data_IF_397545665586
#
_entry.id   IF_397545665586
#
_cell.length_a   1.000
_cell.length_b   1.000
_cell.length_c   1.000
_cell.angle_alpha   90.00
_cell.angle_beta   90.00
_cell.angle_gamma   90.00
#
_symmetry.space_group_name_H-M   'P 1'
#
loop_
_entity.id
_entity.type
_entity.pdbx_description
1 polymer ?
#
# COMPACT_ATOMS: atom_id res chain seq x y z
N UNK A 1 15.06 -19.15 -20.45
CA UNK A 1 15.60 -17.92 -20.00
C UNK A 1 15.75 -17.85 -19.20
N UNK A 2 16.78 -17.26 -18.36
CA UNK A 2 17.20 -17.47 -17.07
C UNK A 2 15.72 -16.85 -16.19
N UNK A 3 15.39 -16.91 -14.88
CA UNK A 3 13.99 -16.24 -14.78
C UNK A 3 14.89 -14.76 -13.97
N UNK A 4 14.35 -13.85 -14.03
CA UNK A 4 14.52 -12.45 -13.88
C UNK A 4 15.17 -12.63 -12.09
N UNK A 5 16.12 -11.76 -11.98
CA UNK A 5 16.24 -12.12 -10.11
C UNK A 5 17.05 -10.21 -10.05
N UNK A 6 15.91 -9.30 -9.24
CA UNK A 6 16.56 -8.70 -8.62
C UNK A 6 17.40 -8.60 -7.52
N UNK A 7 18.67 -7.70 -7.26
CA UNK A 7 19.86 -7.78 -6.43
C UNK A 7 19.31 -6.16 -5.80
N UNK A 8 19.64 -6.39 -4.17
CA UNK A 8 19.45 -5.00 -3.30
C UNK A 8 20.11 -5.16 -2.31
N UNK A 9 20.31 -3.83 -1.50
CA UNK A 9 21.84 -4.58 -0.40
C UNK A 9 21.07 -5.75 0.53
N UNK A 10 19.67 -6.00 0.23
CA UNK A 10 19.43 -7.05 1.04
C UNK A 10 19.93 -8.53 0.86
N UNK A 11 20.27 -8.69 -0.46
CA UNK A 11 20.64 -9.81 -1.09
C UNK A 11 21.69 -9.73 -1.88
N UNK A 12 22.75 -8.80 -2.09
CA UNK A 12 23.70 -8.79 -3.08
C UNK A 12 24.57 -9.88 -2.48
N UNK A 13 24.58 -10.09 -1.56
CA UNK A 13 25.63 -11.16 -1.01
C UNK A 13 25.16 -12.32 -2.06
N UNK A 14 24.24 -12.98 -2.55
CA UNK A 14 23.75 -14.02 -3.27
C UNK A 14 24.43 -13.61 -4.14
N UNK A 15 24.61 -12.89 -4.98
CA UNK A 15 25.42 -12.46 -5.95
C UNK A 15 27.01 -13.39 -6.06
N UNK A 16 26.94 -14.43 -7.74
CA UNK A 16 27.95 -15.21 -7.24
C UNK A 16 29.69 -14.36 -7.24
N UNK A 17 29.83 -13.45 -8.28
CA UNK A 17 30.49 -12.91 -8.10
C UNK A 17 31.01 -11.90 -7.17
N UNK A 18 30.39 -11.57 -6.02
CA UNK A 18 30.28 -10.91 -4.84
C UNK A 18 31.55 -11.57 -4.22
N UNK A 19 31.63 -12.82 -4.00
CA UNK A 19 32.35 -13.73 -3.12
C UNK A 19 33.61 -13.65 -3.66
N UNK A 20 34.22 -12.93 -4.35
CA UNK A 20 35.49 -12.91 -5.01
C UNK A 20 36.25 -11.12 -4.68
N UNK A 21 34.86 -10.82 -4.11
CA UNK A 21 35.37 -8.84 -3.61
C UNK A 21 35.92 -8.99 -2.17
N UNK A 22 36.99 -8.03 -2.51
CA UNK A 22 37.72 -8.42 -0.56
C UNK A 22 36.66 -8.12 0.39
N UNK A 23 36.27 -8.10 1.26
CA UNK A 23 35.51 -7.38 2.79
C UNK A 23 35.81 -6.00 2.71
N UNK A 24 36.53 -5.40 2.35
CA UNK A 24 36.47 -3.84 1.94
C UNK A 24 35.26 -3.16 1.34
N UNK A 25 35.96 -3.86 0.03
CA UNK A 25 34.91 -3.38 -1.25
C UNK A 25 33.12 -4.18 -0.93
N UNK A 26 32.85 -5.30 -0.16
CA UNK A 26 31.86 -5.45 -0.26
C UNK A 26 31.11 -4.15 1.28
N UNK A 27 31.76 -4.14 2.09
CA UNK A 27 31.74 -2.77 3.61
C UNK A 27 31.37 -1.38 2.60
N UNK A 28 31.89 -1.37 1.38
CA UNK A 28 31.97 -0.04 0.95
C UNK A 28 30.30 -0.05 0.51
N UNK A 29 29.91 -1.11 -0.56
CA UNK A 29 28.70 -1.67 -0.95
C UNK A 29 27.40 -1.19 0.30
N UNK A 30 27.83 -2.08 1.32
CA UNK A 30 27.29 -1.50 2.30
C UNK A 30 26.91 -0.08 3.14
N UNK A 31 27.88 0.63 3.22
CA UNK A 31 28.00 1.45 3.67
C UNK A 31 27.24 2.66 2.33
N UNK A 32 27.71 2.63 1.62
CA UNK A 32 27.45 3.70 0.34
C UNK A 32 25.52 3.26 0.20
N UNK A 33 25.45 1.91 0.17
CA UNK A 33 23.79 1.32 -0.39
C UNK A 33 22.80 1.83 0.60
N UNK A 34 23.67 1.82 2.01
CA UNK A 34 22.54 2.69 3.17
C UNK A 34 22.44 3.72 3.32
N UNK A 35 22.73 4.52 2.39
CA UNK A 35 22.94 6.10 2.36
C UNK A 35 22.64 6.42 0.70
N UNK A 36 22.54 5.38 -0.01
CA UNK A 36 22.07 6.02 -1.91
C UNK A 36 21.27 4.49 -1.85
N UNK A 37 20.22 4.83 -2.43
CA UNK A 37 19.61 3.10 -2.97
C UNK A 37 20.61 2.41 -4.06
N UNK A 38 20.45 1.19 -3.61
CA UNK A 38 21.18 0.35 -4.47
C UNK A 38 20.17 -0.36 -4.69
N UNK A 39 20.11 -1.25 -6.07
CA UNK A 39 19.17 -2.06 -6.80
C UNK A 39 20.13 -2.14 -8.38
N UNK A 40 20.15 -3.64 -9.25
CA UNK A 40 20.63 -4.22 -9.81
C UNK A 40 19.91 -5.63 -9.89
N UNK A 41 20.12 -6.22 -11.46
CA UNK A 41 19.75 -7.38 -11.64
C UNK A 41 20.22 -8.10 -12.27
N UNK A 42 19.85 -9.59 -12.27
CA UNK A 42 20.84 -11.22 -13.32
C UNK A 42 20.95 -10.91 -14.37
N UNK A 43 20.64 -9.29 -15.39
CA UNK A 43 21.08 -9.65 -16.87
C UNK A 43 21.94 -8.82 -16.88
N UNK A 44 22.05 -7.31 -15.79
CA UNK A 44 23.53 -6.59 -15.53
C UNK A 44 24.65 -7.22 -14.91
N UNK A 45 24.29 -8.19 -14.23
CA UNK A 45 25.31 -8.99 -13.44
C UNK A 45 26.01 -9.81 -14.50
N UNK A 46 25.38 -10.85 -15.05
CA UNK A 46 25.51 -11.68 -15.91
C UNK A 46 26.18 -11.23 -17.32
N UNK A 47 25.71 -10.49 -18.13
CA UNK A 47 25.63 -9.87 -19.31
C UNK A 47 26.77 -8.76 -19.82
N UNK A 48 26.44 -7.79 -18.61
CA UNK A 48 26.96 -6.49 -18.41
C UNK A 48 28.36 -5.66 -18.32
N UNK A 49 28.37 -6.28 -16.73
CA UNK A 49 29.44 -6.20 -16.31
C UNK A 49 30.80 -6.89 -16.57
N UNK A 50 31.70 -6.32 -16.77
CA UNK A 50 33.15 -7.33 -17.07
C UNK A 50 33.93 -7.10 -15.56
N UNK A 51 33.53 -8.26 -14.31
CA UNK A 51 33.83 -8.75 -13.71
C UNK A 51 35.67 -8.65 -13.49
N UNK A 52 36.76 -9.11 -14.05
CA UNK A 52 38.08 -8.91 -14.78
C UNK A 52 38.22 -7.64 -14.74
N UNK A 53 37.54 -6.37 -15.21
CA UNK A 53 38.15 -5.50 -14.99
C UNK A 53 37.26 -4.36 -14.08
N UNK A 54 37.08 -4.75 -12.70
CA UNK A 54 36.53 -4.09 -11.77
C UNK A 54 38.10 -3.31 -11.04
N UNK A 55 37.75 -2.00 -10.45
CA UNK A 55 36.74 -1.23 -10.44
C UNK A 55 36.65 -0.32 -11.38
N UNK A 56 37.47 -0.64 -12.84
CA UNK A 56 37.26 0.11 -13.48
C UNK A 56 36.24 0.00 -15.01
N UNK A 57 35.46 -1.25 -14.89
CA UNK A 57 34.01 -1.23 -15.75
C UNK A 57 33.32 -0.63 -15.89
N UNK A 58 32.88 -0.17 -16.95
CA UNK A 58 31.89 1.13 -16.99
C UNK A 58 30.27 0.82 -15.79
N UNK A 59 30.28 -0.42 -16.08
CA UNK A 59 28.49 -0.98 -16.04
C UNK A 59 28.44 -1.06 -14.48
N UNK A 60 29.85 -1.43 -13.59
CA UNK A 60 30.09 -1.97 -12.55
C UNK A 60 29.80 -0.73 -12.24
N UNK A 61 30.94 0.58 -12.65
CA UNK A 61 30.89 1.88 -12.21
C UNK A 61 29.49 2.74 -12.08
N UNK A 62 28.44 2.60 -13.42
CA UNK A 62 27.34 2.89 -13.22
C UNK A 62 26.16 2.27 -11.84
N UNK A 63 26.15 0.81 -11.64
CA UNK A 63 25.18 0.13 -11.17
C UNK A 63 25.75 -0.38 -9.96
N UNK A 64 26.71 -0.06 -8.92
CA UNK A 64 27.65 -0.70 -7.90
C UNK A 64 28.07 0.60 -7.47
N UNK A 65 27.53 0.64 -5.68
CA UNK A 65 28.13 1.53 -5.29
C UNK A 65 29.90 1.60 -4.99
N UNK A 66 30.18 2.72 -5.04
CA UNK A 66 31.38 3.20 -4.88
C UNK A 66 32.09 4.63 -3.66
N UNK A 67 33.26 4.25 -3.42
CA UNK A 67 33.88 4.88 -1.75
C UNK A 67 33.62 6.22 -2.58
N UNK A 68 33.91 6.79 -3.59
CA UNK A 68 34.26 8.08 -4.20
C UNK A 68 33.13 8.84 -4.70
N UNK A 69 31.74 8.09 -4.51
CA UNK A 69 30.45 8.72 -4.22
C UNK A 69 30.33 9.67 -3.52
N UNK A 70 30.95 9.47 -2.41
CA UNK A 70 30.75 10.32 -1.08
C UNK A 70 31.72 11.42 -0.57
N UNK A 71 31.57 12.25 -0.16
CA UNK A 71 33.39 13.16 0.48
C UNK A 71 33.65 12.17 1.44
N UNK A 72 34.73 12.15 2.03
CA UNK A 72 35.69 10.90 2.38
C UNK A 72 35.03 11.57 3.65
N UNK A 73 34.31 12.98 4.59
CA UNK A 73 33.86 12.90 5.75
C UNK A 73 32.32 12.27 6.39
N UNK A 74 31.61 12.18 5.00
CA UNK A 74 30.51 11.53 5.17
C UNK A 74 30.71 9.87 4.97
N UNK A 75 31.41 9.69 4.50
CA UNK A 75 31.92 8.35 4.52
C UNK A 75 32.03 7.56 6.07
N UNK A 76 33.08 8.20 6.04
CA UNK A 76 34.27 8.22 7.41
C UNK A 76 32.97 7.82 9.17
N UNK A 77 32.20 8.80 8.71
CA UNK A 77 31.14 9.40 9.92
C UNK A 77 30.11 8.01 9.89
N UNK A 78 29.53 8.01 8.42
CA UNK A 78 28.80 6.72 8.97
C UNK A 78 29.24 5.52 8.88
N UNK A 79 30.38 5.00 8.43
CA UNK A 79 31.08 3.63 8.76
C UNK A 79 31.77 3.67 10.28
N UNK A 80 31.92 4.69 10.98
CA UNK A 80 32.47 4.92 12.23
C UNK A 80 31.29 4.38 13.00
N UNK A 81 30.33 4.87 12.97
CA UNK A 81 28.75 4.82 13.36
C UNK A 81 28.10 3.50 13.37
N UNK A 82 28.20 2.60 12.54
CA UNK A 82 28.22 1.20 12.13
C UNK A 82 29.32 0.71 12.39
N UNK A 83 30.56 0.69 12.55
CA UNK A 83 31.32 -0.12 12.93
C UNK A 83 31.61 -0.25 14.77
N UNK A 84 30.92 1.07 15.31
CA UNK A 84 30.90 1.38 16.44
C UNK A 84 29.53 0.45 17.61
N UNK A 85 28.76 0.27 16.10
CA UNK A 85 27.62 -1.17 16.82
C UNK A 85 26.54 0.14 17.54
N UNK A 86 26.40 1.69 17.27
CA UNK A 86 25.88 2.60 17.73
C UNK A 86 24.30 1.95 17.77
N UNK A 87 23.61 2.62 18.17
CA UNK A 87 22.10 2.55 18.22
C UNK A 87 21.62 2.86 16.83
N UNK A 88 20.42 2.09 16.36
CA UNK A 88 20.28 2.58 14.90
C UNK A 88 19.21 3.70 14.42
N UNK A 89 18.73 4.41 15.60
CA UNK A 89 18.20 5.67 15.40
C UNK A 89 19.56 6.70 15.11
N UNK A 90 20.51 6.76 15.76
CA UNK A 90 21.65 7.05 15.31
C UNK A 90 22.33 6.88 13.91
N UNK A 91 22.02 6.11 13.59
CA UNK A 91 23.22 5.46 12.29
C UNK A 91 21.68 5.97 11.58
N UNK A 92 21.09 5.97 11.37
CA UNK A 92 20.14 6.57 10.72
C UNK A 92 19.61 8.38 10.22
N UNK A 93 20.11 8.55 11.99
CA UNK A 93 20.25 10.24 12.09
C UNK A 93 20.94 10.85 11.10
N UNK A 94 22.61 9.97 11.51
CA UNK A 94 23.66 10.48 10.64
C UNK A 94 23.25 10.48 9.02
N UNK A 95 22.94 9.00 8.28
CA UNK A 95 22.53 9.24 7.33
C UNK A 95 21.70 9.95 6.51
N UNK A 96 20.37 10.48 7.29
CA UNK A 96 19.62 11.28 7.07
C UNK A 96 20.15 12.46 6.72
N UNK A 97 21.05 12.84 7.59
CA UNK A 97 22.34 14.44 7.85
C UNK A 97 23.03 14.35 6.27
N UNK A 98 23.56 13.08 6.38
CA UNK A 98 24.35 13.02 5.08
C UNK A 98 23.26 13.54 3.36
N UNK A 99 22.14 12.72 3.95
CA UNK A 99 21.59 12.88 2.94
C UNK A 99 21.40 14.31 1.98
N UNK A 100 20.74 14.79 2.95
CA UNK A 100 20.55 16.45 3.32
C UNK A 100 21.56 17.40 2.65
N UNK A 101 22.85 16.60 2.94
CA UNK A 101 23.95 17.69 2.73
C UNK A 101 24.36 17.19 0.96
N UNK A 102 23.93 15.94 0.88
CA UNK A 102 23.80 15.38 -0.93
C UNK A 102 22.97 16.41 -1.67
N UNK A 103 22.23 17.62 -1.47
CA UNK A 103 20.94 18.54 -2.24
C UNK A 103 20.51 17.61 -2.75
N UNK A 104 19.09 17.26 -1.73
CA UNK A 104 17.90 16.09 -2.66
C UNK A 104 17.03 16.53 -3.67
N UNK A 105 17.51 17.91 -3.62
CA UNK A 105 15.81 18.69 -4.63
C UNK A 105 16.69 19.92 -5.37
N UNK A 106 17.50 19.16 -6.21
CA UNK A 106 18.76 19.95 -7.23
C UNK A 106 17.76 20.82 -8.06
N UNK A 107 18.37 21.91 -8.62
CA UNK A 107 17.60 23.02 -9.55
C UNK A 107 16.47 23.23 -8.63
N UNK A 108 16.28 23.46 -7.63
CA UNK A 108 15.00 24.43 -7.24
C UNK A 108 13.92 23.30 -7.48
N UNK A 109 13.99 22.63 -7.94
CA UNK A 109 12.87 21.25 -7.69
C UNK A 109 11.78 21.18 -6.62
N UNK A 110 11.77 21.85 -5.66
CA UNK A 110 10.82 22.56 -4.94
C UNK A 110 9.62 23.20 -5.13
N UNK A 111 10.50 24.40 -6.11
CA UNK A 111 9.26 25.36 -6.72
C UNK A 111 8.61 25.13 -7.63
N UNK A 112 8.57 24.16 -8.46
CA UNK A 112 8.48 23.40 -9.55
C UNK A 112 6.86 22.62 -9.34
N UNK A 113 6.69 22.72 -8.37
CA UNK A 113 5.52 21.98 -7.17
C UNK A 113 4.42 22.73 -8.15
N UNK A 114 2.98 22.48 -8.76
CA UNK A 114 2.61 23.32 -9.16
C UNK A 114 1.41 23.58 -7.56
N UNK A 115 0.18 24.16 -7.78
CA UNK A 115 -0.83 24.50 -6.88
C UNK A 115 -2.00 24.95 -7.42
N UNK A 116 -3.07 23.86 -6.86
CA UNK A 116 -4.09 24.32 -7.47
C UNK A 116 -5.03 24.57 -6.28
N UNK A 117 -5.44 25.67 -6.45
CA UNK A 117 -6.14 26.19 -5.12
C UNK A 117 -6.25 26.14 -3.57
N UNK A 118 -4.41 26.57 -3.80
CA UNK A 118 -3.41 26.39 -2.41
C UNK A 118 -2.83 24.97 -1.88
N UNK A 119 -3.16 24.11 -2.53
CA UNK A 119 -3.17 22.54 -2.42
C UNK A 119 -2.08 22.49 -3.53
N UNK A 120 -0.74 21.60 -2.81
CA UNK A 120 0.26 21.33 -3.81
C UNK A 120 0.18 20.00 -4.33
N UNK A 121 0.36 19.88 -5.38
CA UNK A 121 -0.18 18.62 -6.56
C UNK A 121 1.49 18.12 -6.04
N UNK A 122 1.75 17.12 -5.22
CA UNK A 122 2.88 16.48 -5.17
C UNK A 122 2.89 15.19 -6.48
N UNK A 123 4.65 14.98 -6.22
CA UNK A 123 4.45 13.88 -7.87
C UNK A 123 3.92 14.71 -9.33
N UNK A 124 4.07 16.26 -8.98
CA UNK A 124 4.07 17.01 -10.27
C UNK A 124 4.89 17.64 -10.14
N UNK A 125 5.88 17.84 -11.17
CA UNK A 125 6.79 19.31 -11.38
C UNK A 125 6.07 19.69 -13.00
N UNK A 126 5.99 21.59 -12.75
CA UNK A 126 5.60 22.13 -13.67
C UNK A 126 6.22 23.46 -13.88
N UNK A 127 7.48 23.15 -14.04
CA UNK A 127 8.82 24.44 -14.69
C UNK A 127 8.59 25.09 -15.69
N UNK A 128 7.88 24.50 -17.05
CA UNK A 128 7.69 25.12 -17.88
C UNK A 128 6.16 25.28 -18.27
N UNK A 129 6.35 26.48 -18.74
CA UNK A 129 4.19 26.78 -19.20
C UNK A 129 3.34 25.91 -19.96
N UNK A 130 3.78 25.06 -20.94
CA UNK A 130 3.39 24.40 -21.68
C UNK A 130 3.58 22.63 -21.44
N UNK A 131 4.30 22.47 -20.06
CA UNK A 131 5.12 20.73 -19.67
C UNK A 131 4.99 20.79 -18.63
N UNK A 132 4.13 19.35 -17.92
CA UNK A 132 3.84 19.06 -16.93
C UNK A 132 4.90 17.24 -16.67
N UNK A 133 5.49 17.69 -16.13
CA UNK A 133 5.92 16.06 -15.65
C UNK A 133 5.41 15.55 -14.60
N UNK A 134 4.89 14.13 -14.61
CA UNK A 134 4.31 13.36 -13.82
C UNK A 134 4.77 12.10 -13.32
N UNK A 135 5.10 11.92 -12.00
CA UNK A 135 5.73 11.14 -10.96
C UNK A 135 5.04 10.15 -10.67
N UNK A 136 4.22 9.04 -11.41
CA UNK A 136 3.13 7.96 -10.64
C UNK A 136 4.39 7.22 -9.77
N UNK A 137 3.79 6.83 -8.40
CA UNK A 137 4.49 6.17 -7.57
C UNK A 137 5.43 4.60 -8.21
N UNK A 138 4.10 4.39 -9.09
CA UNK A 138 4.66 2.71 -9.78
C UNK A 138 5.98 3.12 -10.60
N UNK A 139 5.68 4.21 -10.86
CA UNK A 139 7.00 4.98 -12.10
C UNK A 139 8.18 5.07 -11.31
N UNK A 140 8.30 5.23 -9.78
CA UNK A 140 9.20 5.82 -8.86
C UNK A 140 9.98 4.38 -8.83
N UNK A 141 10.29 3.79 -9.60
CA UNK A 141 11.37 2.20 -9.41
C UNK A 141 11.95 2.57 -11.07
N UNK A 142 13.49 1.55 -10.77
CA UNK A 142 14.18 1.01 -11.97
C UNK A 142 14.56 -0.16 -11.83
N UNK A 143 14.74 -0.95 -12.69
CA UNK A 143 15.20 -2.16 -13.06
C UNK A 143 16.87 -2.10 -12.78
N UNK A 144 17.73 -1.09 -12.52
CA UNK A 144 18.78 -1.01 -11.83
C UNK A 144 18.96 0.46 -11.61
N UNK A 145 20.04 0.60 -10.44
CA UNK A 145 19.84 2.13 -10.33
C UNK A 145 21.07 2.62 -10.36
N UNK A 146 20.74 3.87 -11.36
CA UNK A 146 21.93 4.79 -11.82
C UNK A 146 23.11 4.91 -10.17
N UNK A 147 23.95 4.59 -10.88
CA UNK A 147 24.85 5.13 -9.23
C UNK A 147 25.44 7.19 -9.02
N UNK A 148 24.65 7.76 -10.26
CA UNK A 148 25.08 8.66 -10.63
C UNK A 148 23.23 9.97 -10.55
N UNK A 149 22.38 8.81 -10.18
CA UNK A 149 20.62 9.20 -10.84
C UNK A 149 20.82 10.43 -9.73
N UNK A 150 19.94 11.84 -10.23
CA UNK A 150 19.52 12.97 -9.36
C UNK A 150 18.53 12.45 -8.58
N UNK A 151 17.48 11.97 -9.21
CA UNK A 151 16.28 11.04 -8.75
C UNK A 151 16.26 10.07 -7.40
N UNK A 152 17.67 9.72 -6.62
CA UNK A 152 17.58 8.80 -6.03
C UNK A 152 16.78 9.42 -4.54
N UNK A 153 16.54 10.49 -4.27
CA UNK A 153 15.89 10.98 -2.90
C UNK A 153 14.26 10.25 -3.02
N UNK A 154 14.07 9.97 -4.46
CA UNK A 154 12.57 9.56 -5.00
C UNK A 154 13.21 7.60 -4.63
N UNK A 155 13.42 7.17 -4.56
CA UNK A 155 13.68 5.83 -4.41
C UNK A 155 14.21 5.40 -2.70
N UNK A 156 14.83 6.41 -2.19
CA UNK A 156 15.41 6.26 -0.52
C UNK A 156 14.25 5.78 0.93
N UNK A 157 13.33 5.78 0.68
CA UNK A 157 11.65 5.42 1.13
C UNK A 157 12.28 4.04 1.54
N UNK A 158 13.08 3.27 0.92
CA UNK A 158 13.23 2.05 1.57
C UNK A 158 12.53 0.24 1.12
N UNK A 159 12.50 0.91 -0.19
CA UNK A 159 11.64 -0.44 -1.40
C UNK A 159 10.90 -1.27 -0.80
N UNK A 160 10.41 -0.90 0.29
CA UNK A 160 8.80 -1.46 0.80
C UNK A 160 7.99 -0.19 0.94
N UNK A 161 6.65 -0.42 0.33
CA UNK A 161 5.45 0.39 0.53
C UNK A 161 4.87 0.45 1.58
N UNK A 162 5.13 0.80 2.76
CA UNK A 162 4.38 0.91 4.32
C UNK A 162 3.01 1.31 3.58
N UNK A 163 1.70 0.91 4.19
CA UNK A 163 0.65 1.47 4.22
C UNK A 163 0.39 1.21 5.59
N UNK A 164 -0.26 2.46 6.14
CA UNK A 164 -1.08 2.72 7.65
C UNK A 164 -2.16 2.55 7.28
N UNK A 165 -3.09 1.74 7.82
CA UNK A 165 -4.44 1.52 7.85
C UNK A 165 -4.84 2.35 9.21
N UNK A 166 -5.47 3.78 8.68
CA UNK A 166 -5.94 4.39 9.67
C UNK A 166 -7.49 3.74 9.73
N UNK A 167 -8.14 4.54 11.06
CA UNK A 167 -9.38 4.01 11.52
C UNK A 167 -10.37 5.45 11.75
N UNK A 168 -11.12 5.69 10.76
CA UNK A 168 -12.25 7.32 10.70
C UNK A 168 -13.78 7.30 10.69
N UNK A 169 -14.35 7.07 11.77
CA UNK A 169 -15.82 6.84 11.60
C UNK A 169 -16.37 8.23 11.60
N UNK A 170 -16.25 9.15 11.95
CA UNK A 170 -17.18 10.41 11.49
C UNK A 170 -15.36 11.62 11.26
N UNK A 171 -16.70 13.07 10.57
CA UNK A 171 -15.46 13.80 9.86
C UNK A 171 -14.84 14.85 10.69
N UNK A 172 -15.37 14.39 12.20
CA UNK A 172 -15.42 15.47 13.26
C UNK A 172 -13.79 15.20 13.83
N UNK A 173 -13.56 13.38 13.96
CA UNK A 173 -12.15 12.76 13.77
C UNK A 173 -10.83 13.25 12.98
N UNK A 174 -11.10 13.93 11.83
CA UNK A 174 -10.58 14.18 10.84
C UNK A 174 -9.92 15.88 10.97
N UNK A 175 -11.02 16.56 11.86
CA UNK A 175 -10.92 18.27 12.02
C UNK A 175 -10.09 18.92 12.86
N UNK A 176 -9.18 18.23 13.50
CA UNK A 176 -8.52 18.52 14.57
C UNK A 176 -6.76 18.66 14.05
N UNK A 177 -6.05 19.52 14.67
CA UNK A 177 -4.60 20.01 14.08
C UNK A 177 -3.79 19.11 14.27
N UNK A 178 -4.03 18.32 15.42
CA UNK A 178 -3.18 16.78 16.30
C UNK A 178 -3.52 15.97 14.73
N UNK A 179 -4.69 15.46 14.43
CA UNK A 179 -4.75 14.37 13.56
C UNK A 179 -4.03 14.85 11.81
N UNK A 180 -4.33 16.14 11.63
CA UNK A 180 -3.18 16.62 10.55
C UNK A 180 -1.65 16.44 10.60
N UNK A 181 -1.41 17.00 11.86
CA UNK A 181 -0.20 17.15 12.01
C UNK A 181 0.60 15.49 11.75
N UNK A 182 0.27 14.68 13.01
CA UNK A 182 -0.26 13.39 12.71
C UNK A 182 0.27 12.47 11.61
N UNK A 183 -0.95 13.10 10.54
CA UNK A 183 -0.84 12.11 9.00
C UNK A 183 0.37 13.10 8.16
N UNK A 184 0.31 14.35 8.00
CA UNK A 184 1.77 14.82 7.90
C UNK A 184 3.28 14.34 8.28
N UNK A 185 3.22 14.07 9.42
CA UNK A 185 4.20 13.09 10.05
C UNK A 185 4.78 11.52 9.48
N UNK A 186 3.30 10.58 9.10
CA UNK A 186 3.47 9.56 8.73
C UNK A 186 3.65 9.90 7.22
N UNK A 187 3.20 10.35 6.32
CA UNK A 187 3.85 10.71 5.21
C UNK A 187 4.82 11.47 4.61
N UNK A 188 5.18 11.87 5.46
CA UNK A 188 6.66 12.07 5.35
C UNK A 188 7.64 11.19 5.42
N UNK A 189 7.87 10.14 6.18
CA UNK A 189 8.34 9.01 5.93
C UNK A 189 8.02 8.08 4.79
N UNK A 190 7.20 8.76 3.83
CA UNK A 190 7.08 7.28 2.40
C UNK A 190 6.02 6.81 2.44
N UNK A 191 5.41 6.47 4.06
CA UNK A 191 3.97 5.76 4.21
C UNK A 191 2.96 6.49 3.78
N UNK A 192 2.25 5.33 3.07
CA UNK A 192 0.60 5.57 2.78
C UNK A 192 -0.64 5.78 3.69
N UNK A 193 -1.53 6.47 3.73
CA UNK A 193 -2.77 6.65 4.27
C UNK A 193 -3.47 5.52 4.21
N UNK A 194 -4.33 4.74 4.28
CA UNK A 194 -5.24 4.40 3.92
C UNK A 194 -6.50 4.56 5.02
N UNK A 195 -8.09 4.42 5.07
CA UNK A 195 -8.94 4.67 6.14
C UNK A 195 -9.77 3.16 5.66
N UNK A 196 -9.96 2.54 6.81
CA UNK A 196 -11.66 1.58 6.41
C UNK A 196 -12.06 2.12 7.69
N UNK A 197 -13.65 2.17 7.73
CA UNK A 197 -14.64 2.28 9.02
C UNK A 197 -16.12 1.06 8.82
N UNK A 198 -16.52 1.01 9.89
CA UNK A 198 -17.80 0.18 9.76
C UNK A 198 -18.54 1.43 9.51
N UNK A 199 -19.68 1.27 8.97
CA UNK A 199 -20.68 1.93 8.71
C UNK A 199 -21.71 1.26 10.09
N UNK A 200 -22.01 2.48 10.90
CA UNK A 200 -22.94 2.25 12.34
C UNK A 200 -24.21 3.04 12.64
N UNK A 201 -24.68 2.46 12.46
CA UNK A 201 -25.84 3.12 13.22
C UNK A 201 -25.84 3.96 14.08
N UNK A 202 -26.48 5.17 14.44
CA UNK A 202 -26.34 6.36 15.62
C UNK A 202 -25.08 6.73 15.39
N UNK A 203 -23.78 6.49 14.55
CA UNK A 203 -22.59 7.64 14.34
C UNK A 203 -22.80 8.15 12.59
N UNK A 204 -22.50 6.92 12.05
CA UNK A 204 -22.34 7.88 10.43
C UNK A 204 -23.28 6.96 9.14
N UNK A 205 -24.52 6.52 9.82
CA UNK A 205 -25.40 6.02 9.31
C UNK A 205 -26.33 7.03 8.04
N UNK A 206 -25.49 8.17 7.51
CA UNK A 206 -25.99 8.64 6.77
C UNK A 206 -25.07 9.57 5.46
N UNK A 207 -25.70 8.85 3.98
CA UNK A 207 -24.61 9.05 3.17
C UNK A 207 -23.75 11.04 2.65
N UNK A 208 -24.50 11.69 3.56
CA UNK A 208 -23.91 13.33 3.78
C UNK A 208 -22.61 12.84 4.41
N UNK A 209 -22.41 11.80 5.76
CA UNK A 209 -21.29 11.90 6.47
C UNK A 209 -20.24 11.17 5.68
N UNK A 210 -20.62 10.42 5.14
CA UNK A 210 -19.13 9.31 4.11
C UNK A 210 -19.13 10.29 3.34
N UNK A 211 -19.40 11.03 2.26
CA UNK A 211 -19.24 12.04 1.68
C UNK A 211 -18.21 13.09 2.40
N UNK A 212 -18.89 13.61 3.45
CA UNK A 212 -17.60 14.80 4.19
C UNK A 212 -16.72 13.47 4.65
N UNK A 213 -16.55 12.52 5.04
CA UNK A 213 -15.07 11.85 5.65
C UNK A 213 -14.65 11.06 4.73
N UNK A 214 -14.57 11.29 3.05
CA UNK A 214 -14.07 10.77 2.30
C UNK A 214 -13.09 11.85 1.95
N UNK A 215 -14.14 12.82 1.44
CA UNK A 215 -13.31 13.80 1.14
C UNK A 215 -12.24 14.67 1.98
N UNK A 216 -12.61 14.71 3.31
CA UNK A 216 -11.73 14.83 4.32
C UNK A 216 -10.54 13.61 4.03
N UNK A 217 -10.60 12.51 4.29
CA UNK A 217 -9.52 11.94 3.63
C UNK A 217 -8.52 12.11 2.39
N UNK A 218 -8.80 12.21 1.52
CA UNK A 218 -8.52 12.72 0.06
C UNK A 218 -7.79 13.65 0.71
N UNK A 219 -8.23 14.97 0.97
CA UNK A 219 -7.94 16.06 1.00
C UNK A 219 -6.78 16.23 1.89
N UNK A 220 -6.32 15.14 3.12
CA UNK A 220 -5.22 14.76 4.18
C UNK A 220 -4.51 13.61 3.29
N UNK A 221 -4.79 13.25 1.80
CA UNK A 221 -3.64 12.38 1.32
C UNK A 221 -3.76 10.88 2.04
N UNK A 222 -4.94 10.74 2.42
CA UNK A 222 -5.25 9.89 2.96
C UNK A 222 -6.26 8.86 1.76
N UNK A 223 -6.50 7.63 1.75
CA UNK A 223 -7.29 6.99 0.49
C UNK A 223 -8.07 6.32 1.05
N UNK A 224 -9.61 6.36 0.73
CA UNK A 224 -10.49 5.46 1.21
C UNK A 224 -10.51 3.70 0.90
N UNK A 225 -10.37 2.89 2.04
CA UNK A 225 -10.03 1.63 1.21
C UNK A 225 -11.81 0.85 1.74
N UNK A 226 -12.20 0.77 2.86
CA UNK A 226 -13.18 -0.41 3.13
C UNK A 226 -14.15 0.97 3.57
N UNK A 227 -15.20 0.90 3.44
CA UNK A 227 -16.37 1.09 4.25
C UNK A 227 -17.05 -0.52 4.27
N UNK A 228 -16.54 -0.71 5.79
CA UNK A 228 -17.13 -2.25 6.32
C UNK A 228 -18.82 -2.39 6.92
N UNK A 229 -19.57 -3.25 7.12
CA UNK A 229 -20.72 -3.50 7.76
C UNK A 229 -20.36 -3.88 9.30
N UNK A 230 -20.96 -3.54 10.29
CA UNK A 230 -20.74 -4.22 11.11
C UNK A 230 -20.68 -5.53 11.76
N UNK A 231 -19.44 -6.22 12.26
CA UNK A 231 -19.44 -7.43 12.14
C UNK A 231 -20.43 -8.16 13.19
N UNK A 232 -20.66 -9.27 12.63
CA UNK A 232 -21.48 -10.39 13.53
C UNK A 232 -20.80 -10.65 15.06
N UNK A 233 -20.54 -9.53 16.29
CA UNK A 233 -20.28 -10.09 17.33
C UNK A 233 -20.72 -8.92 18.41
N UNK A 234 -20.41 -8.86 19.45
CA UNK A 234 -20.80 -7.79 20.68
C UNK A 234 -21.86 -7.36 20.34
N UNK A 235 -22.45 -6.05 20.17
CA UNK A 235 -23.08 -5.09 19.96
C UNK A 235 -23.66 -4.55 19.10
N UNK A 236 -23.85 -5.77 18.01
CA UNK A 236 -24.17 -5.99 16.57
C UNK A 236 -25.94 -5.56 16.20
N UNK A 237 -26.57 -5.81 16.98
CA UNK A 237 -28.08 -5.56 17.11
C UNK A 237 -28.35 -3.76 17.68
N UNK A 238 -27.29 -3.24 18.34
CA UNK A 238 -27.39 -1.62 18.56
C UNK A 238 -26.89 -0.76 17.18
N UNK A 239 -25.73 -0.92 16.52
CA UNK A 239 -24.96 -0.53 15.12
C UNK A 239 -25.36 -1.37 13.86
N UNK A 240 -25.89 -2.43 13.62
CA UNK A 240 -26.48 -3.03 12.46
C UNK A 240 -27.51 -2.23 11.58
N UNK A 241 -26.90 -1.95 10.18
CA UNK A 241 -27.86 -1.67 9.19
C UNK A 241 -27.64 -2.73 8.34
N UNK A 242 -29.78 -2.83 7.65
CA UNK A 242 -29.80 -3.78 7.17
C UNK A 242 -29.13 -3.27 5.65
N UNK A 243 -28.56 -4.74 5.17
CA UNK A 243 -27.70 -4.44 3.88
C UNK A 243 -28.36 -4.10 2.34
N UNK A 244 -29.59 -3.77 2.16
CA UNK A 244 -30.45 -3.02 1.59
C UNK A 244 -30.14 -1.04 1.58
N UNK A 245 -30.43 -0.59 3.47
CA UNK A 245 -30.02 0.47 3.59
C UNK A 245 -28.22 0.62 3.46
N UNK A 246 -28.18 -0.02 3.89
CA UNK A 246 -25.90 0.32 3.98
C UNK A 246 -25.67 0.40 2.50
N UNK A 247 -26.30 -0.07 1.27
CA UNK A 247 -25.93 0.18 -0.25
C UNK A 247 -26.79 0.97 -0.62
N UNK A 248 -27.86 1.78 -0.14
CA UNK A 248 -28.85 3.23 -0.45
C UNK A 248 -27.51 4.53 0.43
N UNK A 249 -26.62 4.52 1.21
CA UNK A 249 -25.99 4.67 2.20
C UNK A 249 -25.01 4.82 1.01
N UNK A 250 -23.93 3.88 0.65
CA UNK A 250 -22.94 4.24 -0.06
C UNK A 250 -22.98 4.56 -1.00
N UNK A 251 -24.56 4.23 -1.74
CA UNK A 251 -24.13 4.54 -3.55
C UNK A 251 -24.71 6.51 -3.18
N UNK A 252 -25.51 6.70 -2.18
CA UNK A 252 -25.72 8.22 -2.58
C UNK A 252 -24.51 9.46 -1.82
N UNK A 253 -23.47 8.04 -1.46
CA UNK A 253 -22.48 9.17 -0.82
C UNK A 253 -21.25 9.01 -2.06
N UNK A 254 -21.40 8.05 -2.87
CA UNK A 254 -20.58 7.85 -4.18
C UNK A 254 -20.56 8.68 -5.19
N UNK A 255 -22.21 9.44 -5.11
CA UNK A 255 -22.52 10.30 -6.29
C UNK A 255 -21.97 11.60 -5.85
N UNK A 256 -21.94 12.06 -4.75
CA UNK A 256 -21.40 13.17 -4.38
C UNK A 256 -19.51 13.52 -3.98
N UNK A 257 -19.42 12.41 -4.38
CA UNK A 257 -18.00 12.58 -4.18
C UNK A 257 -16.98 12.28 -5.42
N UNK A 258 -16.02 13.02 -5.33
CA UNK A 258 -15.14 12.98 -6.86
C UNK A 258 -14.38 11.79 -7.20
N UNK A 259 -13.93 11.45 -8.22
CA UNK A 259 -13.41 10.14 -8.42
C UNK A 259 -12.35 9.93 -8.03
N UNK A 260 -11.33 10.63 -7.17
CA UNK A 260 -10.85 10.32 -6.52
C UNK A 260 -10.84 9.47 -5.26
N UNK A 261 -11.78 9.80 -4.33
CA UNK A 261 -12.37 9.68 -3.38
C UNK A 261 -13.02 7.84 -4.07
N UNK A 262 -13.62 8.01 -4.53
CA UNK A 262 -14.04 6.18 -5.47
C UNK A 262 -12.96 4.81 -5.51
N UNK A 263 -12.15 5.67 -4.64
CA UNK A 263 -11.22 3.77 -4.29
C UNK A 263 -11.84 3.07 -3.38
N UNK A 264 -12.78 4.08 -2.73
CA UNK A 264 -13.31 3.04 -1.07
C UNK A 264 -14.15 1.55 -2.08
N UNK A 265 -14.07 0.55 -1.16
CA UNK A 265 -15.05 -0.94 -1.72
C UNK A 265 -16.02 -0.71 -0.16
N UNK A 266 -16.67 -1.22 -0.56
CA UNK A 266 -18.50 -0.76 0.10
C UNK A 266 -19.81 -1.22 -0.49
N UNK A 267 -20.58 -1.26 0.49
CA UNK A 267 -20.21 -1.74 1.63
C UNK A 267 -20.26 -3.16 1.67
N UNK A 268 -19.40 -3.45 2.85
CA UNK A 268 -18.84 -4.94 2.79
C UNK A 268 -18.61 -5.33 3.85
N UNK A 269 -18.64 -7.13 3.82
CA UNK A 269 -18.95 -8.04 5.28
C UNK A 269 -17.03 -8.43 5.15
N UNK A 270 -16.50 -8.76 5.60
CA UNK A 270 -15.33 -9.55 6.42
C UNK A 270 -16.15 -10.91 6.85
N UNK A 271 -16.73 -11.65 5.78
CA UNK A 271 -17.33 -12.95 6.42
C UNK A 271 -16.14 -14.35 6.36
N UNK A 272 -16.99 -14.83 6.75
CA UNK A 272 -16.67 -16.61 7.25
C UNK A 272 -15.36 -16.95 5.42
N UNK A 273 -16.39 -17.08 4.49
CA UNK A 273 -15.93 -17.81 3.03
C UNK A 273 -15.14 -16.31 2.68
N UNK A 274 -14.79 -14.99 3.22
CA UNK A 274 -14.15 -14.27 2.44
C UNK A 274 -14.77 -12.67 2.71
N UNK A 275 -14.36 -11.71 1.85
CA UNK A 275 -14.43 -10.47 2.07
C UNK A 275 -15.97 -9.87 0.45
N UNK A 276 -17.06 -10.17 1.31
CA UNK A 276 -18.50 -9.81 0.35
C UNK A 276 -18.69 -8.37 -0.12
N UNK A 277 -18.77 -7.79 -1.17
CA UNK A 277 -19.38 -6.57 -1.13
C UNK A 277 -21.04 -6.43 -1.94
N UNK A 278 -21.70 -5.93 -1.40
CA UNK A 278 -23.39 -6.04 -1.70
C UNK A 278 -23.05 -4.80 -3.44
N UNK A 279 -23.50 -4.95 -4.26
CA UNK A 279 -23.43 -4.36 -5.46
C UNK A 279 -24.79 -3.43 -5.64
N UNK A 280 -25.90 -3.97 -5.03
CA UNK A 280 -26.76 -3.54 -5.44
C UNK A 280 -28.25 -4.17 -5.07
N UNK A 281 -29.35 -4.01 -5.44
CA UNK A 281 -30.34 -4.16 -5.89
C UNK A 281 -31.17 -4.71 -7.21
N UNK A 282 -31.65 -5.63 -7.98
CA UNK A 282 -31.77 -5.96 -9.05
C UNK A 282 -33.22 -6.54 -9.06
N UNK A 283 -33.72 -6.32 -10.54
CA UNK A 283 -34.76 -7.38 -10.75
C UNK A 283 -34.07 -8.38 -12.07
N UNK A 284 -34.46 -9.47 -12.02
CA UNK A 284 -33.78 -10.58 -13.03
C UNK A 284 -35.00 -11.63 -12.78
N UNK A 285 -35.08 -12.01 -14.18
CA UNK A 285 -36.67 -13.17 -14.34
C UNK A 285 -37.81 -12.33 -13.57
N UNK A 286 -38.20 -11.44 -13.44
CA UNK A 286 -39.19 -10.75 -12.12
C UNK A 286 -39.02 -11.36 -11.14
N UNK A 287 -37.73 -11.60 -10.34
CA UNK A 287 -37.29 -11.71 -9.19
C UNK A 287 -36.61 -10.42 -8.67
N UNK A 288 -36.68 -10.14 -7.57
CA UNK A 288 -36.18 -9.05 -6.92
C UNK A 288 -35.07 -9.97 -6.28
N UNK A 289 -34.12 -9.24 -6.74
CA UNK A 289 -32.67 -10.07 -5.60
C UNK A 289 -31.55 -9.09 -5.06
N UNK A 290 -30.49 -9.53 -4.14
CA UNK A 290 -30.01 -8.63 -3.88
C UNK A 290 -28.80 -9.20 -4.46
N UNK A 291 -27.69 -8.63 -5.57
CA UNK A 291 -26.36 -8.86 -6.23
C UNK A 291 -24.99 -8.52 -5.19
N UNK A 292 -24.39 -9.74 -4.88
CA UNK A 292 -23.47 -9.39 -4.28
C UNK A 292 -22.14 -9.69 -5.57
N UNK A 293 -20.67 -9.74 -4.83
CA UNK A 293 -19.72 -9.78 -5.50
C UNK A 293 -18.64 -10.62 -4.37
N UNK A 294 -17.69 -11.67 -4.07
CA UNK A 294 -16.48 -11.49 -3.49
C UNK A 294 -15.17 -10.04 -3.91
N UNK A 295 -14.95 -9.45 -3.20
CA UNK A 295 -13.62 -8.72 -3.35
C UNK A 295 -12.10 -9.66 -2.86
N UNK A 296 -12.61 -10.88 -2.06
CA UNK A 296 -11.39 -11.78 -1.84
C UNK A 296 -12.48 -13.06 -1.31
N UNK A 297 -11.89 -13.96 -1.84
CA UNK A 297 -12.32 -15.72 -1.23
C UNK A 297 -11.20 -15.95 -0.75
N UNK A 298 -11.35 -16.99 -0.05
CA UNK A 298 -10.56 -18.33 0.99
C UNK A 298 -9.93 -18.94 -0.57
N UNK A 299 -10.55 -19.21 -1.65
CA UNK A 299 -10.11 -19.50 -2.90
C UNK A 299 -9.95 -18.87 -4.05
N UNK A 300 -8.92 -18.06 -4.51
CA UNK A 300 -8.64 -17.10 -5.21
C UNK A 300 -10.05 -17.40 -6.65
N UNK A 301 -10.39 -18.40 -6.93
CA UNK A 301 -11.68 -18.19 -8.15
C UNK A 301 -12.65 -17.60 -7.57
N UNK A 302 -13.06 -17.38 -6.57
CA UNK A 302 -14.17 -16.18 -5.92
C UNK A 302 -14.46 -15.17 -6.24
N UNK A 303 -13.15 -15.07 -6.11
CA UNK A 303 -12.82 -13.12 -6.02
C UNK A 303 -13.80 -12.62 -7.49
N UNK A 304 -14.59 -11.47 -7.37
CA UNK A 304 -15.19 -10.31 -8.15
C UNK A 304 -16.32 -11.22 -8.96
N UNK A 305 -16.35 -12.77 -8.78
CA UNK A 305 -17.62 -13.47 -9.27
C UNK A 305 -18.63 -13.18 -8.87
N UNK A 306 -20.03 -12.20 -9.47
CA UNK A 306 -21.01 -12.19 -8.86
C UNK A 306 -22.03 -13.34 -8.73
N UNK A 307 -22.95 -13.05 -7.25
CA UNK A 307 -23.81 -13.70 -6.84
C UNK A 307 -24.83 -13.22 -6.56
N UNK A 308 -26.29 -14.20 -6.54
CA UNK A 308 -27.48 -13.55 -6.46
C UNK A 308 -28.30 -14.17 -4.95
N UNK A 309 -28.88 -13.25 -4.14
CA UNK A 309 -29.40 -13.54 -2.94
C UNK A 309 -30.71 -13.08 -3.73
N UNK A 310 -32.04 -14.08 -2.82
CA UNK A 310 -33.35 -13.31 -2.79
C UNK A 310 -33.03 -12.26 -1.94
N UNK A 311 -33.87 -11.32 -2.63
CA UNK A 311 -34.74 -10.27 -1.52
C UNK A 311 -34.65 -10.16 -0.15
N UNK A 312 -34.04 -9.65 0.62
CA UNK A 312 -34.28 -9.39 1.74
C UNK A 312 -34.25 -7.91 2.90
N UNK A 313 -34.71 -7.31 3.22
CA UNK A 313 -34.88 -6.14 3.47
C UNK A 313 -34.55 -5.63 5.17
N UNK A 314 -34.28 -6.91 5.58
CA UNK A 314 -34.11 -7.15 6.83
C UNK A 314 -32.72 -7.73 7.12
N UNK A 315 -32.17 -8.52 6.34
CA UNK A 315 -30.65 -9.26 6.06
C UNK A 315 -29.98 -8.10 6.59
N UNK A 316 -28.77 -8.28 7.54
CA UNK A 316 -27.92 -7.28 7.88
C UNK A 316 -26.59 -7.80 7.82
N UNK A 317 -26.36 -8.86 7.30
CA UNK A 317 -25.15 -10.06 7.54
C UNK A 317 -25.31 -11.15 6.17
N UNK A 318 -24.18 -11.68 5.81
CA UNK A 318 -24.25 -12.83 4.84
C UNK A 318 -24.80 -14.19 5.61
N UNK A 319 -24.83 -14.63 6.51
CA UNK A 319 -25.57 -15.92 7.00
C UNK A 319 -27.28 -15.71 7.06
N UNK A 320 -27.65 -14.39 6.70
CA UNK A 320 -29.37 -14.50 7.19
C UNK A 320 -29.47 -14.67 5.31
N UNK A 321 -28.35 -14.21 4.10
CA UNK A 321 -29.15 -14.29 2.75
C UNK A 321 -29.26 -16.05 2.66
N UNK A 322 -30.34 -15.85 1.45
CA UNK A 322 -30.56 -17.62 0.76
C UNK A 322 -30.36 -17.26 -0.34
N UNK A 323 -30.11 -17.73 -1.08
CA UNK A 323 -29.94 -18.29 -2.99
C UNK A 323 -31.01 -17.78 -3.46
N UNK A 324 -30.78 -16.75 -4.67
CA UNK A 324 -31.69 -16.46 -5.55
C UNK A 324 -32.19 -17.87 -6.64
N UNK A 325 -33.46 -17.76 -7.16
CA UNK A 325 -34.31 -18.51 -8.40
C UNK A 325 -34.29 -19.84 -7.96
N UNK A 326 -34.44 -20.03 -6.75
CA UNK A 326 -34.82 -21.73 -6.01
C UNK A 326 -33.61 -22.73 -6.11
N UNK A 327 -32.36 -21.92 -5.88
CA UNK A 327 -30.59 -22.04 -5.61
C UNK A 327 -30.82 -23.17 -4.50
N UNK A 328 -30.48 -24.15 -3.63
CA UNK A 328 -30.55 -24.48 -2.62
C UNK A 328 -29.38 -24.21 -1.57
N UNK A 329 -27.85 -23.55 -2.64
CA UNK A 329 -26.92 -23.34 -2.04
C UNK A 329 -26.36 -22.35 -2.40
N UNK A 330 -25.10 -21.69 -1.95
CA UNK A 330 -24.35 -20.64 -2.81
C UNK A 330 -23.23 -21.32 -3.26
N UNK A 331 -22.44 -20.89 -4.39
CA UNK A 331 -21.72 -21.36 -5.11
C UNK A 331 -20.33 -21.45 -4.80
N UNK A 332 -20.27 -21.22 -3.18
CA UNK A 332 -19.06 -21.10 -2.58
C UNK A 332 -18.92 -21.97 -1.55
N UNK A 333 -20.56 -22.59 -1.18
CA UNK A 333 -20.68 -23.18 0.16
C UNK A 333 -20.03 -24.63 0.38
N UNK A 334 -20.50 -25.38 -0.89
CA UNK A 334 -19.61 -27.06 -1.00
C UNK A 334 -18.13 -26.88 -0.57
N UNK A 335 -17.46 -25.75 -1.23
CA UNK A 335 -15.80 -25.37 -1.18
C UNK A 335 -15.16 -25.46 -0.05
N UNK A 336 -16.51 -24.64 0.32
CA UNK A 336 -16.15 -23.98 1.78
C UNK A 336 -16.06 -25.19 2.83
N UNK A 337 -17.05 -25.48 3.15
CA UNK A 337 -17.51 -27.22 3.55
C UNK A 337 -16.26 -28.03 3.49
N UNK A 338 -15.77 -28.15 2.31
CA UNK A 338 -14.55 -29.13 2.23
C UNK A 338 -13.42 -28.39 2.83
N UNK A 339 -13.25 -26.93 2.67
CA UNK A 339 -11.76 -26.99 3.77
C UNK A 339 -12.07 -26.64 4.76
N UNK A 340 -13.10 -26.56 5.72
CA UNK A 340 -13.19 -26.78 6.92
C UNK A 340 -13.12 -28.25 7.72
N UNK A 341 -13.81 -28.63 6.44
CA UNK A 341 -13.87 -30.36 6.72
C UNK A 341 -12.36 -31.37 6.58
N UNK A 342 -11.35 -30.71 5.47
CA UNK A 342 -10.28 -31.29 5.78
C UNK A 342 -9.45 -30.67 6.67
N UNK A 343 -9.85 -29.29 7.02
CA UNK A 343 -8.95 -29.07 8.39
C UNK A 343 -9.39 -29.71 9.78
N UNK A 344 -10.22 -30.12 9.82
CA UNK A 344 -10.86 -31.51 10.98
C UNK A 344 -10.54 -32.46 11.35
N UNK A 345 -9.58 -33.04 10.44
CA UNK A 345 -8.77 -33.95 10.32
C UNK A 345 -6.93 -34.05 10.82
N UNK A 346 -6.78 -32.49 10.43
CA UNK A 346 -5.58 -31.88 10.76
C UNK A 346 -4.66 -31.12 11.69
N UNK A 347 -5.51 -30.68 12.21
CA UNK A 347 -5.00 -30.44 14.07
C UNK A 347 -5.90 -30.55 15.07
N UNK A 348 -4.60 -31.01 15.77
CA UNK A 348 -5.00 -31.29 17.52
C UNK A 348 -5.20 -30.30 18.20
N UNK A 349 -6.48 -30.38 18.75
CA UNK A 349 -6.88 -29.73 20.16
C UNK A 349 -6.11 -30.01 20.99
N UNK A 350 -5.17 -28.71 21.29
CA UNK A 350 -4.71 -28.60 22.88
C UNK A 350 -3.95 -27.54 22.94
N UNK A 351 -4.90 -26.85 24.00
CA UNK A 351 -3.97 -25.37 24.77
C UNK A 351 -4.60 -24.26 23.95
N UNK A 352 -5.70 -23.89 24.80
CA UNK A 352 -5.61 -22.78 25.38
C UNK A 352 -5.69 -22.37 26.96
N UNK A 353 -4.71 -22.51 27.82
CA UNK A 353 -4.56 -21.76 29.10
C UNK A 353 -3.83 -20.71 29.08
#
# INVERSE_FOLDING_TARGET
MKTYKSYSLRNYIEIPQIENLSRGDKKVIEIIGSILPFKTNNYVIDKLINWENIPNDPIYTLTFPRKEMLKPEHFDKVEQLISSGKDKDIINNAIYNVRMELNPHPAGQKHNVPKIDGIELTGVQHKYRETVLFFPSQGQTCHAYCTFCFRWPQFVKSGKNLAIMAHFNHPIELSTNEVWDAMQRIRSTGAQIRSQSPLLKHINDSSAVWADVWGKQVNLNCIPYYMFLARDTGAQHFFEIPLVDAWEIFRNAYQRVSGVCRTVRGPSMSATPGKVQVLGISEVNHEKVMVLRFLQGRIPDWAARPFFAKYDNKAVWLSQLKPAFGEEKFFFEEELDKIFHEHIYDDEWESFE
#
